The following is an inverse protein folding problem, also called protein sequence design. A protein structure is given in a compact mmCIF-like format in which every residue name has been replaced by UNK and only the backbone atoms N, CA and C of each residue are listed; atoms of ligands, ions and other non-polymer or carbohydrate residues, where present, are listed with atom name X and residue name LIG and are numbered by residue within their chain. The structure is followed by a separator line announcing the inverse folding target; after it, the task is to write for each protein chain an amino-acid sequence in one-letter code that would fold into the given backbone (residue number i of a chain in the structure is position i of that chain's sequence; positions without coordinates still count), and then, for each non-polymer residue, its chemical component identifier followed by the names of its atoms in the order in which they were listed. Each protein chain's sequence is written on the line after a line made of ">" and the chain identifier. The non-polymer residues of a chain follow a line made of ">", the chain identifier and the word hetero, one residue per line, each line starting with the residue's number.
data_IF_890231929090
#
_entry.id   IF_890231929090
#
_cell.length_a   1.000
_cell.length_b   1.000
_cell.length_c   1.000
_cell.angle_alpha   90.00
_cell.angle_beta   90.00
_cell.angle_gamma   90.00
#
_symmetry.space_group_name_H-M   'P 1'
#
loop_
_entity.id
_entity.type
_entity.pdbx_description
1 polymer ?
#
# COMPACT_ATOMS: atom_id res chain seq x y z
N UNK A 1 50.71 30.85 -8.80
CA UNK A 1 49.83 30.06 -8.51
C UNK A 1 50.97 28.49 -8.10
N UNK A 2 51.12 27.74 -7.08
CA UNK A 2 51.68 26.63 -7.46
C UNK A 2 51.24 25.44 -7.30
N UNK A 3 51.64 24.84 -8.65
CA UNK A 3 51.11 23.45 -9.17
C UNK A 3 50.77 22.64 -7.95
N UNK A 4 50.77 22.43 -6.58
CA UNK A 4 50.15 21.92 -5.68
C UNK A 4 48.86 22.61 -5.19
N UNK A 5 48.96 23.67 -5.36
CA UNK A 5 47.54 24.63 -5.11
C UNK A 5 46.68 24.25 -5.69
N UNK A 6 47.26 23.82 -7.17
CA UNK A 6 45.65 23.54 -8.09
C UNK A 6 45.24 22.43 -8.15
N UNK A 7 45.92 21.43 -7.74
CA UNK A 7 45.58 19.92 -7.67
C UNK A 7 45.19 19.39 -6.15
N UNK A 8 45.37 20.61 -4.81
CA UNK A 8 44.74 20.43 -3.93
C UNK A 8 43.24 20.84 -4.33
N UNK A 9 43.28 22.32 -4.60
CA UNK A 9 41.31 22.31 -5.12
C UNK A 9 40.90 21.81 -6.17
N UNK A 10 41.51 20.84 -7.30
CA UNK A 10 40.95 20.42 -7.97
C UNK A 10 40.34 18.69 -7.19
N UNK A 11 41.17 18.26 -6.38
CA UNK A 11 40.97 16.68 -5.35
C UNK A 11 39.66 17.57 -4.12
N UNK A 12 39.94 18.27 -4.02
CA UNK A 12 38.44 18.94 -3.11
C UNK A 12 37.14 19.03 -4.05
N UNK A 13 36.99 19.77 -5.04
CA UNK A 13 35.99 19.70 -5.54
C UNK A 13 35.90 18.23 -6.48
N UNK A 14 36.46 17.34 -6.51
CA UNK A 14 36.00 16.15 -7.39
C UNK A 14 35.40 15.03 -5.21
N UNK A 15 35.79 15.66 -4.71
CA UNK A 15 35.64 14.81 -3.37
C UNK A 15 33.89 15.41 -2.96
N UNK A 16 33.75 16.83 -3.08
CA UNK A 16 32.45 17.14 -2.64
C UNK A 16 31.30 17.57 -4.04
N UNK A 17 31.95 16.83 -5.35
CA UNK A 17 30.98 16.34 -6.36
C UNK A 17 30.83 14.90 -5.88
N UNK A 18 31.60 14.01 -5.59
CA UNK A 18 31.45 12.46 -5.02
C UNK A 18 30.66 12.33 -4.31
N UNK A 19 30.65 13.27 -3.02
CA UNK A 19 29.81 13.27 -1.58
C UNK A 19 28.31 14.24 -2.54
N UNK A 20 28.20 14.96 -3.44
CA UNK A 20 26.95 16.01 -3.99
C UNK A 20 26.25 14.43 -4.35
N UNK A 21 26.89 13.66 -5.36
CA UNK A 21 25.88 12.52 -6.18
C UNK A 21 26.00 11.07 -4.90
N UNK A 22 26.48 11.26 -4.22
CA UNK A 22 26.00 9.84 -2.99
C UNK A 22 24.73 10.61 -2.68
N UNK A 23 24.84 11.31 -1.94
CA UNK A 23 23.66 12.51 -1.55
C UNK A 23 22.43 12.04 -2.33
N UNK A 24 22.38 13.07 -3.87
CA UNK A 24 21.44 13.07 -4.67
C UNK A 24 20.93 11.42 -5.13
N UNK A 25 22.46 10.33 -5.19
CA UNK A 25 21.25 9.23 -5.19
C UNK A 25 20.88 8.57 -3.98
N UNK A 26 21.05 8.73 -2.81
CA UNK A 26 20.52 8.29 -2.05
C UNK A 26 19.19 8.91 -0.89
N UNK A 27 19.00 10.19 -2.34
CA UNK A 27 17.53 10.95 -1.81
C UNK A 27 16.58 10.56 -3.20
N UNK A 28 16.91 9.27 -4.15
CA UNK A 28 15.91 8.49 -4.56
C UNK A 28 15.34 7.16 -4.64
N UNK A 29 15.15 6.81 -3.38
CA UNK A 29 14.61 5.62 -2.81
C UNK A 29 13.38 5.96 -3.05
N UNK A 30 12.69 5.10 -4.07
CA UNK A 30 11.88 4.50 -4.82
C UNK A 30 11.58 3.14 -4.26
N UNK A 31 11.02 2.55 -3.22
CA UNK A 31 10.73 1.40 -1.94
C UNK A 31 9.10 1.10 -2.36
N UNK A 32 9.43 0.24 -3.12
CA UNK A 32 7.68 -0.46 -3.00
C UNK A 32 7.78 -1.19 -1.93
N UNK A 33 6.52 -1.21 -1.03
CA UNK A 33 6.04 -1.84 0.03
C UNK A 33 5.67 -3.26 -0.13
N UNK A 34 5.47 -4.14 0.41
CA UNK A 34 4.67 -5.41 0.55
C UNK A 34 3.13 -4.78 1.60
N UNK A 35 1.84 -4.78 1.51
CA UNK A 35 0.93 -4.45 2.24
C UNK A 35 -0.12 -5.60 2.36
N UNK A 36 -0.09 -6.17 3.64
CA UNK A 36 -0.58 -7.31 3.66
C UNK A 36 -1.84 -6.68 4.25
N UNK A 37 -3.36 -7.42 4.00
CA UNK A 37 -4.68 -7.44 4.60
C UNK A 37 -5.43 -8.67 4.32
N UNK A 38 -5.95 -8.61 5.50
CA UNK A 38 -7.08 -9.99 5.69
C UNK A 38 -8.11 -9.61 5.93
N UNK A 39 -9.20 -9.83 5.06
CA UNK A 39 -10.89 -9.65 4.93
C UNK A 39 -11.32 -10.71 5.02
N UNK A 40 -12.73 -10.63 5.84
CA UNK A 40 -13.55 -11.50 5.95
C UNK A 40 -14.83 -11.07 5.51
N UNK A 41 -15.80 -12.01 4.66
CA UNK A 41 -16.99 -11.81 3.93
C UNK A 41 -17.82 -12.00 4.59
N UNK A 42 -19.14 -11.74 5.28
CA UNK A 42 -19.73 -11.67 6.47
C UNK A 42 -21.02 -11.90 6.19
N UNK A 43 -22.06 -12.00 6.62
CA UNK A 43 -23.43 -12.02 6.83
C UNK A 43 -24.00 -11.46 7.85
N UNK A 44 -24.35 -9.85 7.61
CA UNK A 44 -24.52 -8.30 8.75
C UNK A 44 -26.08 -8.60 8.26
N UNK A 45 -26.38 -7.59 9.81
CA UNK A 45 -27.67 -7.16 9.51
C UNK A 45 -27.82 -5.50 9.27
N UNK A 46 -28.32 -4.80 8.02
CA UNK A 46 -28.19 -3.81 8.29
C UNK A 46 -29.46 -2.83 7.31
N UNK A 47 -29.59 -1.45 8.11
CA UNK A 47 -30.52 -1.12 7.75
C UNK A 47 -30.36 0.21 7.12
N UNK A 48 -30.75 0.74 6.26
CA UNK A 48 -30.69 1.96 5.67
C UNK A 48 -31.81 2.99 4.67
N UNK A 49 -32.89 2.51 5.72
CA UNK A 49 -34.15 2.77 5.21
C UNK A 49 -35.31 2.51 5.61
N UNK A 50 -34.61 2.43 7.01
CA UNK A 50 -35.96 2.07 8.44
C UNK A 50 -36.21 0.65 8.61
N UNK A 51 -35.61 -0.30 7.58
CA UNK A 51 -36.09 -1.62 7.65
C UNK A 51 -34.80 -2.73 7.63
N UNK A 52 -34.70 -3.52 8.52
CA UNK A 52 -33.94 -4.50 8.68
C UNK A 52 -33.38 -5.28 7.54
N UNK A 53 -32.31 -5.89 7.11
CA UNK A 53 -32.27 -7.25 6.22
C UNK A 53 -30.86 -7.39 6.67
N UNK A 54 -31.01 -8.49 7.69
CA UNK A 54 -30.43 -9.83 7.59
C UNK A 54 -29.51 -10.36 6.80
N UNK A 55 -29.46 -10.33 6.10
CA UNK A 55 -28.62 -10.97 4.69
C UNK A 55 -27.87 -10.10 3.80
N UNK A 56 -27.30 -8.63 4.53
CA UNK A 56 -26.78 -8.08 3.85
C UNK A 56 -25.09 -8.46 4.04
N UNK A 57 -24.05 -8.21 2.71
CA UNK A 57 -23.09 -8.90 2.47
C UNK A 57 -21.84 -7.32 3.22
N UNK A 58 -20.92 -7.76 4.31
CA UNK A 58 -20.06 -7.01 4.63
C UNK A 58 -19.18 -7.61 4.53
N UNK A 59 -17.87 -6.42 4.46
CA UNK A 59 -16.69 -6.83 4.72
C UNK A 59 -15.77 -6.64 5.88
N UNK A 60 -15.55 -7.34 6.60
CA UNK A 60 -14.52 -6.84 8.27
C UNK A 60 -13.03 -6.86 7.58
N UNK A 61 -12.10 -6.49 8.23
CA UNK A 61 -11.02 -5.96 8.36
C UNK A 61 -9.69 -6.71 9.85
N UNK A 62 -9.36 -8.26 9.63
CA UNK A 62 -8.51 -8.33 11.05
C UNK A 62 -7.40 -7.96 10.88
N UNK A 63 -6.92 -7.53 10.09
CA UNK A 63 -5.49 -6.85 9.92
C UNK A 63 -5.09 -6.12 8.42
N UNK A 64 -4.80 -4.89 8.81
CA UNK A 64 -3.52 -4.27 10.09
C UNK A 64 -4.04 -3.78 11.12
N UNK A 65 -5.29 -3.27 10.43
CA UNK A 65 -6.12 -2.56 11.74
C UNK A 65 -7.49 -2.80 12.15
N UNK A 66 -7.54 -4.01 12.89
CA UNK A 66 -9.45 -4.96 13.36
C UNK A 66 -10.44 -3.74 12.53
N UNK A 67 -11.28 -3.48 11.82
CA UNK A 67 -12.73 -3.24 11.69
C UNK A 67 -13.60 -4.39 11.32
N UNK A 68 -14.79 -3.90 12.08
CA UNK A 68 -15.85 -4.84 11.81
C UNK A 68 -16.46 -5.10 10.95
N UNK A 69 -17.37 -6.03 10.67
CA UNK A 69 -18.08 -6.05 8.98
C UNK A 69 -19.11 -4.79 9.10
N UNK A 70 -19.07 -3.69 7.50
CA UNK A 70 -19.85 -3.23 7.77
C UNK A 70 -20.28 -3.08 5.81
N UNK A 71 -21.05 -2.31 5.92
CA UNK A 71 -21.57 -1.36 4.44
C UNK A 71 -21.51 -0.02 4.32
N UNK A 72 -20.65 0.86 3.88
CA UNK A 72 -19.45 0.36 3.33
C UNK A 72 -18.18 -0.50 3.79
N UNK A 73 -17.56 -1.16 3.46
CA UNK A 73 -16.27 -2.00 2.96
C UNK A 73 -15.07 -0.95 3.54
N UNK A 74 -14.39 -1.81 4.56
CA UNK A 74 -12.87 -0.63 5.08
C UNK A 74 -12.47 -0.58 3.50
N UNK A 75 -11.77 0.26 3.39
CA UNK A 75 -10.64 1.07 2.16
C UNK A 75 -9.20 0.68 3.00
N UNK A 76 -8.84 0.05 1.88
CA UNK A 76 -7.10 -0.50 1.64
C UNK A 76 -6.46 0.65 0.76
N UNK A 77 -5.60 0.91 1.65
CA UNK A 77 -4.40 1.77 0.89
C UNK A 77 -3.21 1.82 0.93
N UNK A 78 -2.35 1.36 -0.64
CA UNK A 78 -1.13 1.49 -0.69
C UNK A 78 -0.94 2.20 -1.98
N UNK A 79 0.33 2.24 -2.20
CA UNK A 79 1.11 3.26 -2.88
C UNK A 79 0.83 2.70 -4.48
N UNK A 80 1.34 3.59 -5.36
CA UNK A 80 1.96 2.94 -7.05
C UNK A 80 2.88 2.09 -6.67
N UNK A 81 3.21 1.01 -7.02
CA UNK A 81 4.30 -0.01 -7.00
C UNK A 81 4.28 -0.89 -5.48
N UNK A 82 3.46 -0.31 -4.91
CA UNK A 82 3.39 -1.15 -3.98
C UNK A 82 3.18 -2.66 -4.17
N UNK A 83 3.35 -4.21 -3.64
CA UNK A 83 2.24 -4.91 -3.55
C UNK A 83 1.24 -5.40 -2.83
N UNK A 84 0.32 -4.60 -3.41
CA UNK A 84 -0.80 -5.60 -2.09
C UNK A 84 -1.53 -6.85 -2.25
N UNK A 85 -1.15 -7.41 -0.51
CA UNK A 85 -1.39 -9.10 -0.56
C UNK A 85 -2.88 -9.07 0.17
N UNK A 86 -3.36 -9.64 -0.53
CA UNK A 86 -4.95 -9.46 0.42
C UNK A 86 -5.60 -10.95 0.12
N UNK A 87 -5.45 -11.70 1.68
CA UNK A 87 -6.18 -13.00 1.83
C UNK A 87 -7.45 -12.51 2.06
N UNK A 88 -8.47 -13.18 1.77
CA UNK A 88 -10.09 -12.75 1.43
C UNK A 88 -10.65 -14.36 2.52
N UNK A 89 -11.27 -14.34 3.09
CA UNK A 89 -12.18 -15.44 3.68
C UNK A 89 -13.28 -15.18 3.51
N UNK A 90 -14.22 -16.66 3.00
CA UNK A 90 -15.49 -16.50 2.71
C UNK A 90 -16.11 -16.66 4.24
N UNK A 91 -16.96 -16.41 5.05
CA UNK A 91 -17.86 -16.98 5.93
C UNK A 91 -19.12 -17.14 5.73
N UNK A 92 -19.65 -17.04 4.39
CA UNK A 92 -20.77 -17.38 4.50
C UNK A 92 -20.90 -18.58 3.44
N UNK A 93 -22.34 -18.82 3.54
CA UNK A 93 -22.67 -20.43 3.47
C UNK A 93 -22.78 -20.29 1.69
N UNK A 94 -22.49 -19.48 0.93
CA UNK A 94 -22.41 -19.02 -0.49
C UNK A 94 -21.19 -18.67 -0.77
N UNK A 95 -21.21 -19.18 -2.22
CA UNK A 95 -19.43 -18.51 -3.21
C UNK A 95 -19.97 -16.92 -3.03
N UNK A 96 -18.88 -16.46 -3.20
CA UNK A 96 -18.59 -15.19 -3.07
C UNK A 96 -17.26 -15.11 -4.31
N UNK A 97 -17.34 -13.83 -5.36
CA UNK A 97 -16.29 -13.37 -5.60
C UNK A 97 -15.69 -11.77 -5.34
N UNK A 98 -14.63 -11.52 -5.04
CA UNK A 98 -14.23 -10.05 -5.35
C UNK A 98 -13.88 -9.54 -6.48
N UNK A 99 -14.20 -8.25 -6.87
CA UNK A 99 -13.30 -7.83 -8.12
C UNK A 99 -12.74 -6.13 -7.55
N UNK A 100 -11.48 -5.76 -7.84
CA UNK A 100 -10.73 -4.84 -7.32
C UNK A 100 -11.00 -3.91 -8.72
N UNK A 101 -12.26 -3.23 -8.99
CA UNK A 101 -12.18 -2.06 -9.90
C UNK A 101 -11.89 -0.74 -10.27
N UNK A 102 -11.53 -0.82 -11.22
CA UNK A 102 -10.24 -0.06 -11.48
C UNK A 102 -8.75 -0.43 -11.51
N UNK A 103 -8.53 -1.64 -11.04
CA UNK A 103 -7.14 -2.20 -11.01
C UNK A 103 -6.78 -2.86 -11.99
N UNK A 104 -5.68 -2.60 -12.44
CA UNK A 104 -5.16 -3.46 -14.03
C UNK A 104 -4.34 -4.72 -12.91
N UNK A 105 -5.13 -6.04 -13.13
CA UNK A 105 -4.44 -7.13 -12.46
C UNK A 105 -4.79 -8.42 -13.61
N UNK A 106 -3.66 -9.49 -13.50
CA UNK A 106 -3.63 -10.47 -14.93
C UNK A 106 -5.24 -11.12 -14.17
N UNK A 107 -6.04 -11.63 -15.48
CA UNK A 107 -6.94 -12.25 -16.22
C UNK A 107 -7.12 -13.95 -15.99
#
# INVERSE_FOLDING_TARGET
>A
MSQLGFMENLMFRNFSNLCAFIFLFLSLQVSAAERFYDLRIKNITANFTGVDVKHALGISQTWPAPKEAAIPAPTLRFKLGDDAVITVHNDTDEPATLHWHGLLVPY
#
